data_IF_438085873807
#
_entry.id   IF_438085873807
#
_cell.length_a   1.000
_cell.length_b   1.000
_cell.length_c   1.000
_cell.angle_alpha   90.00
_cell.angle_beta   90.00
_cell.angle_gamma   90.00
#
_symmetry.space_group_name_H-M   'P 1'
#
loop_
_entity.id
_entity.type
_entity.pdbx_description
1 polymer ?
#
# COMPACT_ATOMS: atom_id res chain seq x y z
N UNK A 1 13.56 -22.42 7.31
CA UNK A 1 12.87 -22.60 6.50
C UNK A 1 12.39 -21.00 6.47
N UNK A 2 11.87 -20.46 5.09
CA UNK A 2 12.10 -19.26 4.31
C UNK A 2 11.14 -19.26 3.47
N UNK A 3 9.18 -18.64 3.62
CA UNK A 3 8.19 -18.50 3.14
C UNK A 3 7.92 -16.95 3.32
N UNK A 4 7.92 -16.61 1.86
CA UNK A 4 7.39 -15.13 1.55
C UNK A 4 6.42 -14.79 1.52
N UNK A 5 5.36 -15.52 1.23
CA UNK A 5 4.10 -15.69 1.98
C UNK A 5 3.58 -16.74 2.39
N UNK A 6 2.41 -16.45 3.65
CA UNK A 6 2.42 -18.21 4.07
C UNK A 6 1.04 -18.16 2.99
N UNK A 7 1.60 -19.48 2.05
CA UNK A 7 0.53 -20.25 1.77
C UNK A 7 -0.79 -20.94 2.41
N UNK A 8 -2.05 -20.72 2.40
CA UNK A 8 -2.86 -20.65 2.97
C UNK A 8 -3.79 -22.25 3.01
N UNK A 9 -3.21 -22.60 2.08
CA UNK A 9 -3.64 -24.14 1.75
C UNK A 9 -2.70 -25.45 1.45
N UNK A 10 -1.84 -24.96 1.70
CA UNK A 10 -0.71 -25.55 2.10
C UNK A 10 0.09 -25.48 4.02
N UNK A 11 -0.26 -24.84 4.16
CA UNK A 11 0.10 -24.33 5.69
C UNK A 11 -0.02 -25.45 7.08
N UNK A 12 -0.85 -26.63 6.89
CA UNK A 12 -1.04 -27.42 7.68
C UNK A 12 0.21 -28.46 7.69
N UNK A 13 0.05 -29.09 6.19
CA UNK A 13 1.00 -29.99 5.58
C UNK A 13 2.81 -29.42 5.78
N UNK A 14 2.81 -28.44 5.53
CA UNK A 14 4.08 -27.59 5.74
C UNK A 14 4.66 -27.27 7.09
N UNK A 15 3.69 -27.40 8.00
CA UNK A 15 4.11 -27.01 9.67
C UNK A 15 3.98 -28.78 10.15
N UNK A 16 3.72 -29.49 9.79
CA UNK A 16 3.98 -30.80 9.95
C UNK A 16 4.87 -31.66 9.50
N UNK A 17 5.91 -30.67 8.79
CA UNK A 17 7.60 -31.11 8.35
C UNK A 17 8.18 -30.31 9.17
N UNK A 18 7.99 -29.36 10.28
CA UNK A 18 8.80 -28.88 11.22
C UNK A 18 9.51 -29.24 12.22
N UNK A 19 10.93 -29.04 12.71
CA UNK A 19 11.17 -30.05 13.79
C UNK A 19 11.38 -28.74 14.99
N UNK A 20 11.37 -28.99 16.42
CA UNK A 20 11.70 -28.28 17.10
C UNK A 20 12.62 -27.32 17.48
N UNK A 21 13.89 -27.95 16.92
CA UNK A 21 15.26 -27.59 16.94
C UNK A 21 15.31 -26.01 15.88
N UNK A 22 14.45 -26.23 14.97
CA UNK A 22 14.18 -25.19 13.67
C UNK A 22 13.62 -24.27 13.87
N UNK A 23 14.67 -22.96 13.59
CA UNK A 23 14.13 -21.99 13.30
C UNK A 23 13.24 -21.57 12.82
N UNK A 24 12.32 -20.99 12.48
CA UNK A 24 11.60 -20.62 11.15
C UNK A 24 11.61 -18.88 10.82
N UNK A 25 11.20 -19.11 9.51
CA UNK A 25 11.37 -17.25 9.28
C UNK A 25 9.81 -16.99 8.23
N UNK A 26 8.99 -16.37 8.16
CA UNK A 26 8.33 -16.43 7.53
C UNK A 26 7.48 -14.79 7.79
N UNK A 27 6.85 -14.49 6.51
CA UNK A 27 6.31 -13.27 6.52
C UNK A 27 4.82 -13.03 6.68
N UNK A 28 4.19 -12.11 6.99
CA UNK A 28 3.01 -11.71 7.55
C UNK A 28 2.35 -13.32 8.41
N UNK A 29 2.53 -13.13 8.79
CA UNK A 29 2.16 -14.69 9.97
C UNK A 29 0.48 -14.14 10.67
N UNK A 30 -0.86 -14.52 10.51
CA UNK A 30 -1.52 -14.50 11.46
C UNK A 30 -1.16 -15.12 12.07
N UNK A 31 -1.60 -14.71 13.44
CA UNK A 31 -1.88 -14.63 14.99
C UNK A 31 -2.09 -16.25 15.36
N UNK A 32 -3.06 -16.72 14.02
CA UNK A 32 -3.47 -18.13 14.32
C UNK A 32 -2.03 -19.34 14.35
N UNK A 33 -2.04 -18.79 13.19
CA UNK A 33 -0.41 -19.66 12.13
C UNK A 33 0.75 -19.75 12.77
N UNK A 34 1.18 -18.50 13.60
CA UNK A 34 2.11 -18.08 14.62
C UNK A 34 2.19 -18.74 15.86
N UNK A 35 0.60 -18.68 16.46
CA UNK A 35 0.40 -19.83 17.42
C UNK A 35 0.46 -21.33 17.08
N UNK A 36 0.58 -22.07 15.77
CA UNK A 36 0.36 -23.05 15.11
C UNK A 36 2.04 -23.49 15.29
N UNK A 37 2.64 -22.68 14.72
CA UNK A 37 4.08 -22.92 14.39
C UNK A 37 4.85 -22.85 15.79
N UNK A 38 4.30 -21.86 16.72
CA UNK A 38 5.11 -21.97 18.42
C UNK A 38 4.85 -23.46 19.00
N UNK A 39 3.83 -23.54 18.59
CA UNK A 39 3.69 -25.61 19.46
C UNK A 39 4.77 -26.24 18.79
N UNK A 40 5.32 -26.48 18.08
CA UNK A 40 6.00 -27.18 17.49
C UNK A 40 7.22 -27.36 17.12
N UNK A 41 7.78 -25.37 17.34
CA UNK A 41 9.39 -24.93 16.77
C UNK A 41 9.60 -23.67 18.11
N UNK A 42 10.66 -24.42 18.23
CA UNK A 42 10.91 -22.93 19.69
C UNK A 42 11.39 -21.90 19.30
N UNK A 43 11.70 -20.83 18.13
CA UNK A 43 11.69 -19.91 17.34
C UNK A 43 11.13 -19.78 16.38
N UNK A 44 10.12 -19.06 15.79
CA UNK A 44 9.60 -18.65 15.06
C UNK A 44 9.64 -16.90 14.79
N UNK A 45 9.89 -16.49 13.99
CA UNK A 45 10.23 -15.25 13.34
C UNK A 45 9.19 -14.60 12.21
N UNK A 46 8.68 -13.60 12.50
CA UNK A 46 8.00 -13.01 11.27
C UNK A 46 8.90 -12.03 10.88
N UNK A 47 9.60 -11.57 9.78
CA UNK A 47 10.42 -10.72 9.34
C UNK A 47 9.60 -9.45 9.12
N UNK A 48 8.02 -9.27 8.99
CA UNK A 48 7.20 -8.07 8.48
C UNK A 48 6.76 -7.37 9.55
N UNK A 49 7.48 -8.06 11.03
CA UNK A 49 7.54 -6.77 12.44
C UNK A 49 8.45 -6.26 12.44
N UNK A 50 9.51 -6.82 11.65
CA UNK A 50 10.37 -5.62 11.48
C UNK A 50 10.32 -4.28 10.66
N UNK A 51 10.58 -3.12 11.39
CA UNK A 51 9.70 -1.98 10.67
C UNK A 51 11.11 -1.26 9.17
N UNK A 52 12.55 -2.29 9.58
CA UNK A 52 13.33 -1.88 8.41
C UNK A 52 13.01 -2.16 7.26
N UNK A 53 12.50 -3.71 7.44
CA UNK A 53 12.01 -4.61 5.93
C UNK A 53 10.83 -4.45 5.59
N UNK A 54 9.84 -3.31 6.63
CA UNK A 54 8.63 -3.17 5.86
C UNK A 54 8.82 -1.64 5.21
N UNK A 55 9.90 -1.06 5.76
CA UNK A 55 10.00 0.19 4.98
C UNK A 55 10.61 -0.02 3.45
N UNK A 56 11.43 -1.18 3.86
CA UNK A 56 12.44 -1.30 2.56
C UNK A 56 11.46 -1.81 1.40
N UNK A 57 10.15 -2.54 1.47
CA UNK A 57 9.06 -3.00 0.70
C UNK A 57 8.64 -2.08 0.62
N UNK A 58 8.15 -0.99 0.58
CA UNK A 58 7.59 -0.05 0.30
C UNK A 58 8.26 0.42 -1.00
N UNK A 59 9.08 0.26 -1.20
CA UNK A 59 10.04 0.34 -2.63
C UNK A 59 9.45 -0.07 -3.77
N UNK A 60 9.73 -1.55 -3.52
CA UNK A 60 9.95 -2.82 -5.02
C UNK A 60 8.29 -2.07 -5.41
N UNK A 61 7.27 -1.84 -4.19
CA UNK A 61 5.68 -1.80 -3.85
C UNK A 61 5.25 -0.46 -4.89
N UNK A 62 6.14 0.47 -4.66
CA UNK A 62 6.18 1.92 -5.29
C UNK A 62 6.31 1.78 -6.68
N UNK A 63 6.86 1.02 -7.15
CA UNK A 63 7.84 0.48 -8.25
C UNK A 63 6.57 -0.44 -9.09
N UNK A 64 5.87 -1.59 -8.62
CA UNK A 64 5.05 -2.21 -8.57
C UNK A 64 3.68 -1.35 -9.53
N UNK A 65 3.18 -0.32 -8.57
CA UNK A 65 2.62 0.90 -8.70
C UNK A 65 2.49 1.85 -9.90
N UNK A 66 4.00 2.34 -9.93
CA UNK A 66 4.30 2.50 -11.40
C UNK A 66 4.22 1.76 -12.34
N UNK A 67 4.58 0.51 -12.24
CA UNK A 67 4.52 -0.32 -13.73
C UNK A 67 3.08 -0.29 -13.73
N UNK A 68 2.33 -0.59 -12.94
CA UNK A 68 0.74 -1.12 -13.44
C UNK A 68 0.12 0.40 -14.50
N UNK A 69 0.90 1.80 -13.50
CA UNK A 69 0.50 3.27 -14.46
C UNK A 69 0.94 2.79 -15.56
N UNK A 70 2.27 2.56 -16.13
CA UNK A 70 2.67 2.18 -17.16
C UNK A 70 1.88 1.83 -18.31
N UNK A 71 1.42 0.70 -17.73
CA UNK A 71 0.67 -0.69 -18.78
C UNK A 71 -0.70 -0.13 -18.60
N UNK A 72 -1.41 0.30 -17.92
CA UNK A 72 -3.00 0.94 -18.51
C UNK A 72 -3.17 2.47 -18.67
N UNK A 73 -2.25 3.43 -18.84
CA UNK A 73 -2.20 4.42 -19.33
C UNK A 73 -1.92 4.41 -20.21
N UNK A 74 -2.78 5.75 -21.81
CA UNK A 74 -2.01 5.78 -23.03
C UNK A 74 -1.26 7.22 -23.06
N UNK A 75 -1.40 7.87 -21.87
CA UNK A 75 -0.38 9.17 -21.87
C UNK A 75 0.88 8.86 -21.10
N UNK A 76 1.72 9.76 -20.62
CA UNK A 76 2.80 9.79 -20.26
C UNK A 76 2.34 10.09 -18.31
N UNK A 77 3.20 9.80 -17.78
CA UNK A 77 2.88 9.98 -16.21
C UNK A 77 4.14 11.47 -15.84
N UNK A 78 4.58 11.67 -16.49
CA UNK A 78 5.10 13.30 -16.57
C UNK A 78 3.84 13.88 -16.92
N UNK A 79 3.80 14.92 -16.04
CA UNK A 79 2.42 15.92 -15.45
C UNK A 79 0.93 15.17 -15.39
N UNK A 80 1.20 14.56 -15.31
CA UNK A 80 -0.33 13.81 -14.69
C UNK A 80 -0.87 13.95 -13.47
N UNK A 81 -1.81 14.58 -13.02
CA UNK A 81 -2.59 15.14 -11.78
C UNK A 81 -2.26 13.65 -10.85
N UNK A 82 -2.04 13.16 -10.42
CA UNK A 82 -1.93 11.90 -9.45
C UNK A 82 -2.16 12.42 -7.61
N UNK A 83 -3.39 11.45 -7.15
CA UNK A 83 -3.72 11.31 -5.75
C UNK A 83 -2.95 10.49 -5.15
N UNK A 84 -2.44 10.69 -3.75
CA UNK A 84 -1.84 9.19 -3.29
C UNK A 84 -2.35 9.67 -1.75
N UNK A 85 -3.43 8.29 -1.43
CA UNK A 85 -4.03 8.53 -0.10
C UNK A 85 -3.11 7.56 0.56
N UNK A 86 -2.80 8.48 1.76
CA UNK A 86 -1.85 8.04 3.22
C UNK A 86 -0.61 8.55 2.79
N UNK A 87 0.32 8.27 3.65
CA UNK A 87 2.09 9.56 3.60
C UNK A 87 2.31 8.40 4.97
N UNK A 88 1.75 7.41 4.83
CA UNK A 88 2.95 6.21 5.48
C UNK A 88 4.12 5.98 4.77
N UNK A 89 4.23 4.64 5.20
CA UNK A 89 5.47 3.71 4.37
C UNK A 89 5.62 3.61 2.55
N UNK A 90 4.33 2.95 2.63
CA UNK A 90 4.39 2.80 0.97
C UNK A 90 4.03 4.33 0.22
N UNK A 91 3.15 4.97 0.70
CA UNK A 91 2.59 6.28 0.45
C UNK A 91 3.52 7.43 0.03
N UNK A 92 4.59 7.43 1.30
CA UNK A 92 5.84 8.54 1.01
C UNK A 92 6.39 8.15 -0.17
N UNK A 93 7.46 6.58 -0.65
CA UNK A 93 7.67 6.28 -1.28
C UNK A 93 7.15 6.61 -2.55
N UNK A 94 5.95 6.10 -2.68
CA UNK A 94 4.92 6.10 -4.11
C UNK A 94 5.06 7.80 -4.15
N UNK A 95 4.73 8.71 -3.90
CA UNK A 95 4.78 10.13 -4.13
C UNK A 95 6.23 10.68 -4.33
N UNK A 96 7.27 10.33 -3.67
CA UNK A 96 8.71 10.30 -4.15
C UNK A 96 8.67 9.76 -5.54
N UNK A 97 8.62 8.77 -5.42
CA UNK A 97 8.73 8.04 -7.24
C UNK A 97 8.46 8.99 -8.16
N UNK A 98 6.54 9.05 -7.98
CA UNK A 98 6.15 9.44 -8.99
C UNK A 98 6.27 10.96 -8.96
N UNK A 99 6.70 11.94 -8.24
CA UNK A 99 7.42 13.03 -8.10
C UNK A 99 8.47 13.33 -9.04
N UNK A 100 9.60 12.27 -8.94
CA UNK A 100 10.51 11.82 -9.42
C UNK A 100 10.40 12.37 -10.93
N UNK A 101 9.54 11.14 -11.18
CA UNK A 101 8.92 11.07 -13.04
C UNK A 101 8.26 12.12 -13.40
N UNK A 102 7.79 13.08 -12.97
CA UNK A 102 7.70 14.66 -12.95
C UNK A 102 6.08 14.57 -13.08
N UNK A 103 5.26 13.66 -12.12
CA UNK A 103 4.06 13.95 -11.99
C UNK A 103 3.66 15.03 -11.08
N UNK A 104 2.75 15.53 -11.41
CA UNK A 104 1.50 16.50 -10.37
C UNK A 104 1.26 15.91 -9.26
N UNK A 105 2.03 15.54 -7.87
CA UNK A 105 1.45 14.49 -6.55
C UNK A 105 0.73 15.50 -6.02
N UNK A 106 -0.64 15.06 -5.56
CA UNK A 106 -1.29 15.74 -4.41
C UNK A 106 -1.55 14.35 -3.44
N UNK A 107 -0.62 14.52 -1.84
CA UNK A 107 -1.23 13.72 -0.74
C UNK A 107 -2.13 14.12 -0.06
N UNK A 108 -3.57 13.02 -0.07
CA UNK A 108 -4.63 12.99 0.98
C UNK A 108 -4.55 12.40 1.87
N UNK A 109 -4.79 12.97 2.73
CA UNK A 109 -4.96 12.69 4.29
C UNK A 109 -5.17 13.24 5.30
N UNK A 110 -5.78 12.50 6.69
CA UNK A 110 -6.66 12.77 7.70
C UNK A 110 -6.36 13.67 8.57
N UNK A 111 -5.10 14.47 8.88
CA UNK A 111 -4.20 15.17 9.75
C UNK A 111 -3.54 16.12 8.59
N UNK A 112 -4.00 17.54 9.24
CA UNK A 112 -3.05 18.81 8.50
C UNK A 112 -1.71 19.02 9.13
N UNK A 113 -1.27 18.54 9.37
CA UNK A 113 0.19 18.51 10.02
C UNK A 113 1.20 17.11 8.99
N UNK A 114 0.27 16.15 8.59
CA UNK A 114 0.72 15.31 7.08
C UNK A 114 1.00 16.49 5.92
N UNK A 115 -0.24 17.64 5.55
CA UNK A 115 -0.03 18.12 4.70
C UNK A 115 1.17 18.66 4.56
N UNK A 116 1.18 19.50 5.96
CA UNK A 116 2.71 20.34 6.23
C UNK A 116 3.97 19.72 6.14
N UNK A 117 3.94 18.37 6.13
CA UNK A 117 5.40 17.90 5.92
C UNK A 117 5.24 17.04 4.47
N UNK A 118 4.27 16.94 3.43
CA UNK A 118 4.09 17.13 2.27
C UNK A 118 4.61 18.13 1.53
N UNK A 119 4.16 19.14 1.74
CA UNK A 119 4.42 20.49 1.60
C UNK A 119 5.98 20.75 1.57
N UNK A 120 6.67 20.66 2.84
CA UNK A 120 8.31 20.46 2.73
C UNK A 120 8.76 19.73 1.93
N UNK A 121 8.29 18.62 1.40
CA UNK A 121 8.86 17.31 0.63
C UNK A 121 8.75 17.85 -1.21
N UNK A 122 7.97 19.24 -1.49
CA UNK A 122 7.04 19.94 -2.37
C UNK A 122 5.85 18.78 -3.26
N UNK A 123 5.21 18.36 -2.01
CA UNK A 123 3.89 17.75 -2.80
C UNK A 123 3.23 18.68 -2.47
N UNK A 124 1.67 18.39 -3.44
CA UNK A 124 0.57 19.22 -2.75
C UNK A 124 -0.16 18.38 -1.83
N UNK A 125 -0.97 18.78 -0.99
CA UNK A 125 -1.50 18.11 0.39
C UNK A 125 -3.08 18.69 -0.20
N UNK A 126 -3.99 17.45 0.56
CA UNK A 126 -5.39 17.59 1.09
C UNK A 126 -6.12 17.12 1.60
N UNK A 127 -7.09 17.28 2.68
CA UNK A 127 -7.78 16.35 3.61
C UNK A 127 -8.69 15.02 2.88
N UNK A 128 -8.32 13.78 3.42
CA UNK A 128 -9.27 12.92 2.81
C UNK A 128 -10.60 13.49 2.64
N UNK A 129 -10.98 14.33 3.57
CA UNK A 129 -12.68 14.57 3.82
C UNK A 129 -13.42 15.65 2.69
N UNK A 130 -12.34 16.03 2.21
CA UNK A 130 -12.11 17.29 0.73
C UNK A 130 -11.79 17.04 -0.43
N UNK A 131 -11.30 15.86 -0.41
CA UNK A 131 -10.60 15.17 -1.92
C UNK A 131 -12.09 15.07 -2.59
N UNK A 132 -13.02 14.83 -2.17
CA UNK A 132 -14.32 14.55 -3.37
C UNK A 132 -14.66 16.57 -3.84
N UNK A 133 -14.64 17.37 -3.24
CA UNK A 133 -14.56 18.21 -4.07
C UNK A 133 -13.59 18.86 -5.68
N UNK A 134 -12.98 17.86 -5.74
CA UNK A 134 -11.79 18.00 -6.82
C UNK A 134 -11.21 16.64 -7.37
N UNK A 135 -12.05 16.09 -7.18
CA UNK A 135 -11.78 14.26 -7.72
C UNK A 135 -11.71 14.73 -9.05
N UNK A 136 -12.39 15.19 -9.57
CA UNK A 136 -12.77 15.49 -10.61
C UNK A 136 -11.28 15.82 -11.74
N UNK A 137 -10.43 16.26 -11.11
CA UNK A 137 -9.39 16.80 -11.25
C UNK A 137 -7.75 15.94 -11.55
N UNK A 138 -8.08 14.84 -10.90
CA UNK A 138 -6.77 14.08 -11.25
C UNK A 138 -7.11 12.85 -12.28
N UNK A 139 -6.14 12.31 -13.05
CA UNK A 139 -5.94 11.34 -13.45
C UNK A 139 -5.67 9.80 -13.20
N UNK A 140 -4.92 10.05 -12.16
CA UNK A 140 -4.71 9.03 -11.22
C UNK A 140 -4.83 9.13 -10.00
N UNK A 141 -5.55 7.40 -9.32
CA UNK A 141 -5.62 7.64 -8.09
C UNK A 141 -5.31 6.11 -7.40
N UNK A 142 -4.22 6.84 -6.32
CA UNK A 142 -3.55 5.40 -5.69
C UNK A 142 -4.24 4.99 -4.14
N UNK A 143 -4.62 4.40 -3.77
CA UNK A 143 -4.41 4.03 -2.22
C UNK A 143 -3.73 3.09 -1.48
N UNK A 144 -3.26 3.72 -0.28
CA UNK A 144 -2.08 2.97 0.29
C UNK A 144 -3.16 2.57 1.96
N UNK A 145 -4.24 3.28 2.39
CA UNK A 145 -4.49 3.13 3.16
C UNK A 145 -5.57 1.62 3.64
N UNK A 146 -5.04 1.36 4.75
CA UNK A 146 -5.99 -0.16 4.48
C UNK A 146 -7.65 0.55 5.72
N UNK A 147 -8.63 1.09 4.99
CA UNK A 147 -9.28 1.56 5.45
C UNK A 147 -10.19 2.19 4.53
N UNK A 148 -11.86 2.07 4.52
CA UNK A 148 -12.12 3.17 3.17
C UNK A 148 -12.21 4.12 2.94
N UNK A 149 -11.15 4.59 2.34
CA UNK A 149 -11.61 6.34 2.34
C UNK A 149 -11.63 6.20 1.12
N UNK A 150 -11.81 6.14 -0.04
CA UNK A 150 -12.39 6.29 -1.20
C UNK A 150 -13.56 5.69 -1.58
N UNK A 151 -14.74 6.56 -1.06
CA UNK A 151 -16.12 5.71 -0.61
C UNK A 151 -16.98 6.22 -2.21
N UNK A 152 -18.36 5.95 -1.96
CA UNK A 152 -19.04 6.64 -3.25
C UNK A 152 -19.43 7.88 -3.34
N UNK A 153 -18.98 8.35 -2.33
CA UNK A 153 -18.83 10.11 -2.37
C UNK A 153 -17.85 10.07 -3.17
N UNK A 154 -16.82 10.07 -2.77
CA UNK A 154 -15.85 10.25 -4.01
C UNK A 154 -15.77 9.72 -5.18
N UNK A 155 -16.04 8.67 -5.50
CA UNK A 155 -16.04 7.62 -6.77
C UNK A 155 -16.94 8.82 -7.79
N UNK A 156 -18.29 9.36 -7.68
CA UNK A 156 -19.27 9.57 -8.37
C UNK A 156 -18.74 11.07 -8.58
N UNK A 157 -17.62 11.53 -8.11
CA UNK A 157 -16.78 13.15 -8.59
C UNK A 157 -15.79 12.51 -9.50
N UNK A 158 -15.21 11.47 -9.42
CA UNK A 158 -14.36 10.72 -10.37
C UNK A 158 -14.29 10.81 -11.49
N UNK A 159 -13.86 11.47 -12.42
CA UNK A 159 -13.58 10.63 -14.15
C UNK A 159 -13.82 9.45 -14.52
N UNK A 160 -14.47 9.05 -15.74
CA UNK A 160 -14.48 8.13 -15.91
C UNK A 160 -13.52 7.28 -16.27
N UNK A 161 -12.50 8.39 -16.48
CA UNK A 161 -11.09 7.91 -17.75
C UNK A 161 -10.02 7.78 -16.53
N UNK A 162 -10.31 8.24 -15.63
CA UNK A 162 -9.41 8.21 -14.31
C UNK A 162 -8.95 6.77 -13.74
N UNK A 163 -7.63 6.60 -13.36
CA UNK A 163 -7.10 5.11 -12.91
C UNK A 163 -6.84 5.42 -11.73
N UNK A 164 -7.50 4.39 -11.07
CA UNK A 164 -7.65 3.80 -9.78
C UNK A 164 -6.84 2.76 -9.07
N UNK A 165 -5.87 2.62 -8.45
CA UNK A 165 -4.86 1.64 -8.11
C UNK A 165 -5.20 1.37 -6.70
N UNK A 166 -5.57 0.43 -5.96
CA UNK A 166 -5.99 -0.01 -4.43
C UNK A 166 -4.70 -1.09 -4.23
N UNK A 167 -3.50 -0.50 -3.27
CA UNK A 167 -2.57 -1.50 -2.94
C UNK A 167 -2.46 -1.71 -1.22
N UNK A 168 -3.76 -1.04 -0.97
CA UNK A 168 -4.20 -1.48 0.16
C UNK A 168 -4.60 -2.65 1.54
N UNK A 169 -3.86 -3.10 2.11
CA UNK A 169 -4.17 -4.55 2.37
C UNK A 169 -5.57 -4.63 3.08
N UNK A 170 -6.17 -5.65 2.83
CA UNK A 170 -7.54 -5.89 3.19
C UNK A 170 -7.46 -5.27 4.84
N UNK A 171 -9.12 -4.70 4.54
CA UNK A 171 -10.29 -4.74 4.05
C UNK A 171 -10.38 -3.52 2.62
N UNK A 172 -9.34 -3.30 2.51
CA UNK A 172 -8.79 -2.45 0.92
C UNK A 172 -9.40 -0.94 1.24
N UNK A 173 -9.23 0.23 0.72
CA UNK A 173 -9.82 1.25 0.52
C UNK A 173 -10.76 1.87 -0.07
N UNK A 174 -10.92 1.36 -1.34
CA UNK A 174 -12.03 1.99 -2.39
C UNK A 174 -13.38 0.96 -2.37
N UNK A 175 -14.33 1.52 -2.43
CA UNK A 175 -15.45 1.11 -2.52
C UNK A 175 -15.45 0.80 -4.13
N UNK A 176 -15.10 -0.62 -4.32
CA UNK A 176 -15.79 -1.65 -5.84
C UNK A 176 -17.29 -1.81 -5.47
N UNK A 177 -17.94 -2.11 -5.42
CA UNK A 177 -19.19 -2.55 -5.09
C UNK A 177 -20.37 -1.64 -6.03
#
# INVERSE_FOLDING_TARGET
>A
VFSIVPVKETFDEMAAMFHKDQPIFAGMLSHSMRARLEKRCDEVYDYFEREDVTVMNSVPTAQGILKTMLENIEYTVHSSKCAVFGYGRIGKVTADVLSAVGADVTVCVRRPSAIALAAVNGLGGCLISDFYKSADRYDIIINTVPAQVIDRKILKNVRPDCLIIDVASAPYGTDFA
#
